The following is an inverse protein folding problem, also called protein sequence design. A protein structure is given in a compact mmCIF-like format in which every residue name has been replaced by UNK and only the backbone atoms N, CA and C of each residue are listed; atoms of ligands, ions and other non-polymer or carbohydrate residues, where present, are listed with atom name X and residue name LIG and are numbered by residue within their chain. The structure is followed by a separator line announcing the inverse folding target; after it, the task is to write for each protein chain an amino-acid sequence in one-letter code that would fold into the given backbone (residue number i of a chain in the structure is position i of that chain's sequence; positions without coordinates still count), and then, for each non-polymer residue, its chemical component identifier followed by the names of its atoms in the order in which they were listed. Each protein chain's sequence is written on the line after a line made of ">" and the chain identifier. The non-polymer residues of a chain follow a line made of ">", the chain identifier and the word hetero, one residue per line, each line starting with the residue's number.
data_IF_676461984672
#
_entry.id   IF_676461984672
#
_cell.length_a   1.000
_cell.length_b   1.000
_cell.length_c   1.000
_cell.angle_alpha   90.00
_cell.angle_beta   90.00
_cell.angle_gamma   90.00
#
_symmetry.space_group_name_H-M   'P 1'
#
loop_
_entity.id
_entity.type
_entity.pdbx_description
1 polymer ?
#
# COMPACT_ATOMS: atom_id res chain seq x y z
N UNK A 1 13.90 -21.94 -74.29
CA UNK A 1 13.55 -21.85 -73.06
C UNK A 1 14.76 -21.32 -71.84
N UNK A 2 14.71 -20.10 -71.46
CA UNK A 2 15.51 -19.84 -70.81
C UNK A 2 15.97 -20.13 -69.52
N UNK A 3 16.92 -20.78 -68.59
CA UNK A 3 16.95 -21.35 -67.50
C UNK A 3 16.79 -20.54 -66.51
N UNK A 4 16.11 -20.52 -65.37
CA UNK A 4 16.08 -19.56 -64.40
C UNK A 4 17.21 -18.88 -63.99
N UNK A 5 18.22 -19.81 -64.09
CA UNK A 5 19.32 -19.15 -63.60
C UNK A 5 20.15 -18.70 -64.41
N UNK A 6 19.93 -18.39 -66.22
CA UNK A 6 20.22 -16.89 -66.62
C UNK A 6 19.60 -16.10 -65.97
N UNK A 7 18.15 -15.79 -65.49
CA UNK A 7 17.68 -14.65 -65.50
C UNK A 7 18.16 -14.14 -64.33
N UNK A 8 18.41 -15.13 -63.18
CA UNK A 8 19.51 -15.00 -61.88
C UNK A 8 20.72 -14.55 -62.11
N UNK A 9 21.52 -14.82 -62.84
CA UNK A 9 22.84 -13.99 -63.40
C UNK A 9 22.34 -12.70 -64.42
N UNK A 10 21.88 -12.49 -64.92
CA UNK A 10 21.59 -11.48 -65.50
C UNK A 10 21.35 -9.96 -64.66
N UNK A 11 19.94 -10.66 -63.72
CA UNK A 11 19.46 -9.58 -62.79
C UNK A 11 20.69 -9.10 -61.51
N UNK A 12 21.60 -10.04 -61.17
CA UNK A 12 23.14 -10.21 -60.87
C UNK A 12 23.72 -8.91 -61.36
N UNK A 13 24.50 -9.29 -63.04
CA UNK A 13 25.10 -8.32 -63.73
C UNK A 13 24.45 -6.85 -63.80
N UNK A 14 23.36 -7.12 -63.94
CA UNK A 14 22.58 -5.24 -63.73
C UNK A 14 22.85 -4.59 -62.95
N UNK A 15 22.47 -5.69 -61.96
CA UNK A 15 22.67 -4.99 -60.07
C UNK A 15 23.68 -4.03 -60.03
N UNK A 16 24.96 -4.59 -60.76
CA UNK A 16 26.41 -4.31 -60.51
C UNK A 16 26.76 -3.22 -60.99
N UNK A 17 25.88 -3.02 -62.42
CA UNK A 17 26.07 -1.75 -63.08
C UNK A 17 25.08 -0.37 -62.70
N UNK A 18 24.42 -0.70 -61.83
CA UNK A 18 23.47 0.71 -61.19
C UNK A 18 23.15 0.56 -59.59
N UNK A 19 24.43 0.38 -59.10
CA UNK A 19 24.87 0.33 -57.69
C UNK A 19 24.12 1.29 -56.91
N UNK A 20 24.50 3.13 -57.37
CA UNK A 20 23.44 3.69 -57.05
C UNK A 20 22.29 3.69 -56.66
N UNK A 21 20.88 3.15 -57.47
CA UNK A 21 19.83 2.94 -57.74
C UNK A 21 19.47 1.63 -56.37
N UNK A 22 20.71 0.46 -56.22
CA UNK A 22 20.08 -0.59 -55.42
C UNK A 22 20.37 0.24 -53.76
N UNK A 23 21.30 0.99 -54.03
CA UNK A 23 21.42 2.00 -52.71
C UNK A 23 20.52 2.78 -52.01
N UNK A 24 20.14 3.58 -52.72
CA UNK A 24 18.85 3.96 -52.83
C UNK A 24 17.08 3.53 -52.25
N UNK A 25 17.43 2.01 -53.00
CA UNK A 25 15.89 1.18 -52.99
C UNK A 25 16.43 0.80 -51.41
N UNK A 26 17.58 0.70 -51.18
CA UNK A 26 18.07 -0.33 -49.71
C UNK A 26 17.57 0.67 -48.64
N UNK A 27 18.42 2.23 -48.92
CA UNK A 27 17.98 3.11 -47.79
C UNK A 27 16.43 3.58 -47.60
N UNK A 28 15.81 3.37 -48.89
CA UNK A 28 14.62 3.75 -48.18
C UNK A 28 13.33 2.66 -47.66
N UNK A 29 14.14 1.15 -48.36
CA UNK A 29 13.33 -0.25 -47.29
C UNK A 29 14.08 0.73 -45.91
N UNK A 30 15.29 0.87 -45.75
CA UNK A 30 15.57 0.81 -44.01
C UNK A 30 15.02 2.11 -43.15
N UNK A 31 14.61 3.06 -44.29
CA UNK A 31 14.33 4.33 -43.46
C UNK A 31 12.37 4.08 -43.27
N UNK A 32 12.04 3.61 -44.45
CA UNK A 32 10.69 3.30 -43.93
C UNK A 32 10.12 2.17 -42.81
N UNK A 33 11.42 1.06 -42.68
CA UNK A 33 11.02 0.28 -41.93
C UNK A 33 11.62 0.79 -40.24
N UNK A 34 12.55 1.53 -40.34
CA UNK A 34 13.08 2.36 -39.39
C UNK A 34 11.91 3.50 -38.35
N UNK A 35 10.99 3.99 -39.47
CA UNK A 35 10.14 4.99 -39.08
C UNK A 35 8.69 4.14 -38.67
N UNK A 36 8.19 2.86 -39.29
CA UNK A 36 7.53 1.89 -39.03
C UNK A 36 7.90 1.57 -37.56
N UNK A 37 8.93 0.83 -37.61
CA UNK A 37 9.48 0.26 -35.96
C UNK A 37 9.71 1.60 -35.08
N UNK A 38 9.63 2.60 -35.14
CA UNK A 38 9.98 3.83 -34.00
C UNK A 38 8.70 4.51 -33.96
N UNK A 39 7.89 4.81 -34.83
CA UNK A 39 6.17 4.81 -34.39
C UNK A 39 5.19 3.49 -33.86
N UNK A 40 5.78 2.24 -34.18
CA UNK A 40 5.25 1.43 -33.35
C UNK A 40 5.75 1.08 -31.95
N UNK A 41 6.81 1.54 -31.72
CA UNK A 41 7.76 1.43 -30.52
C UNK A 41 7.34 2.66 -29.70
N UNK A 42 7.20 3.80 -30.03
CA UNK A 42 6.44 5.12 -29.75
C UNK A 42 4.82 4.79 -29.02
N UNK A 43 4.16 4.13 -29.76
CA UNK A 43 2.61 4.22 -29.75
C UNK A 43 2.65 2.80 -28.49
N UNK A 44 3.28 2.05 -28.71
CA UNK A 44 3.96 0.95 -27.43
C UNK A 44 3.63 1.89 -25.97
N UNK A 45 5.35 2.31 -26.11
CA UNK A 45 5.53 3.24 -25.50
C UNK A 45 4.17 4.44 -24.15
N UNK A 46 3.95 5.01 -25.63
CA UNK A 46 2.82 6.00 -24.97
C UNK A 46 1.63 4.96 -23.99
N UNK A 47 1.15 4.16 -24.66
CA UNK A 47 0.18 3.58 -24.67
C UNK A 47 0.27 2.76 -22.73
N UNK A 48 1.66 2.44 -22.78
CA UNK A 48 2.11 1.89 -21.64
C UNK A 48 2.38 2.87 -20.16
N UNK A 49 3.06 4.04 -21.14
CA UNK A 49 3.10 5.23 -20.16
C UNK A 49 1.57 5.64 -19.56
N UNK A 50 0.68 5.60 -20.59
CA UNK A 50 -0.85 6.21 -20.33
C UNK A 50 -1.13 5.57 -19.30
N UNK A 51 -1.17 3.83 -19.37
CA UNK A 51 -2.11 2.94 -18.70
C UNK A 51 -1.18 2.93 -17.38
N UNK A 52 -0.13 2.95 -17.16
CA UNK A 52 0.59 3.37 -15.62
C UNK A 52 0.08 4.84 -14.87
N UNK A 53 -0.31 5.57 -15.92
CA UNK A 53 -0.61 7.04 -15.63
C UNK A 53 -1.73 6.80 -14.53
N UNK A 54 -2.79 6.38 -15.61
CA UNK A 54 -4.15 6.05 -15.10
C UNK A 54 -4.40 5.09 -13.91
N UNK A 55 -3.72 4.13 -13.66
CA UNK A 55 -3.78 3.10 -12.64
C UNK A 55 -2.74 3.73 -11.45
N UNK A 56 -2.13 4.84 -11.48
CA UNK A 56 -1.72 5.17 -10.66
C UNK A 56 -1.97 6.65 -10.19
N UNK A 57 -3.02 7.03 -10.76
CA UNK A 57 -4.20 7.79 -10.42
C UNK A 57 -4.47 7.90 -9.20
N UNK A 58 -4.85 8.83 -8.24
CA UNK A 58 -5.15 8.25 -6.91
C UNK A 58 -6.87 7.62 -6.56
N UNK A 59 -7.57 8.31 -7.23
CA UNK A 59 -8.97 7.73 -7.59
C UNK A 59 -8.84 6.61 -8.09
N UNK A 60 -8.29 5.88 -9.21
CA UNK A 60 -8.38 4.69 -9.82
C UNK A 60 -7.77 3.67 -9.23
N UNK A 61 -6.46 4.16 -8.19
CA UNK A 61 -5.43 3.30 -7.79
C UNK A 61 -5.96 2.51 -6.60
N UNK A 62 -7.39 3.39 -6.07
CA UNK A 62 -7.68 2.76 -5.17
C UNK A 62 -8.78 1.77 -5.26
N UNK A 63 -9.62 1.95 -6.43
CA UNK A 63 -10.78 1.25 -6.77
C UNK A 63 -9.71 -0.42 -7.89
N UNK A 64 -8.78 -0.23 -8.15
CA UNK A 64 -7.61 -1.28 -8.64
C UNK A 64 -6.86 -2.01 -7.57
N UNK A 65 -7.63 -2.11 -5.55
CA UNK A 65 -6.83 -2.20 -4.87
C UNK A 65 -7.33 -3.79 -4.30
N UNK A 66 -6.37 -4.62 -3.95
CA UNK A 66 -6.94 -5.94 -3.54
C UNK A 66 -5.98 -5.97 -2.21
N UNK A 67 -7.54 -6.24 -1.41
CA UNK A 67 -7.05 -6.39 0.66
C UNK A 67 -7.21 -7.65 0.87
N UNK A 68 -6.55 -8.39 1.33
CA UNK A 68 -6.51 -9.08 2.20
C UNK A 68 -6.24 -8.94 3.44
N UNK A 69 -7.02 -9.59 4.07
CA UNK A 69 -6.95 -9.65 5.64
C UNK A 69 -7.26 -11.39 6.46
N UNK A 70 -5.83 -10.94 7.13
CA UNK A 70 -6.06 -12.63 8.03
C UNK A 70 -5.89 -12.02 9.45
N UNK A 71 -6.73 -12.69 9.84
CA UNK A 71 -7.16 -12.42 11.47
C UNK A 71 -6.10 -13.13 12.89
N UNK A 72 -5.65 -14.64 12.39
CA UNK A 72 -4.88 -15.01 12.72
C UNK A 72 -3.17 -15.59 12.50
N UNK A 73 -2.45 -15.09 11.94
CA UNK A 73 -1.57 -15.82 10.87
C UNK A 73 -0.28 -15.78 12.48
N UNK A 74 -0.35 -16.84 12.55
CA UNK A 74 1.30 -17.63 13.43
C UNK A 74 2.49 -17.16 12.96
N UNK A 75 3.18 -16.84 13.59
CA UNK A 75 4.34 -15.96 13.35
C UNK A 75 5.58 -16.48 12.84
N UNK A 76 5.46 -17.82 12.81
CA UNK A 76 5.93 -18.28 12.02
C UNK A 76 5.59 -19.28 10.60
N UNK A 77 4.74 -18.40 10.25
CA UNK A 77 4.11 -18.80 9.09
C UNK A 77 3.71 -17.32 8.44
N UNK A 78 4.13 -16.16 8.83
CA UNK A 78 4.16 -14.95 8.40
C UNK A 78 4.92 -14.90 7.14
N UNK A 79 6.16 -15.61 6.80
CA UNK A 79 6.58 -15.33 6.16
C UNK A 79 6.30 -16.45 4.55
N UNK A 80 5.74 -17.43 4.97
CA UNK A 80 5.24 -18.30 3.34
C UNK A 80 3.64 -17.37 3.64
N UNK A 81 2.93 -16.73 4.38
CA UNK A 81 1.61 -15.85 4.32
C UNK A 81 1.98 -15.10 3.08
N UNK A 82 2.81 -13.83 3.30
CA UNK A 82 3.50 -12.99 2.54
C UNK A 82 3.97 -13.09 1.09
N UNK A 83 4.69 -14.61 1.24
CA UNK A 83 5.30 -15.30 -0.34
C UNK A 83 3.68 -15.68 -1.22
N UNK A 84 3.24 -16.26 -0.48
CA UNK A 84 1.65 -16.56 -0.91
C UNK A 84 0.57 -15.52 -1.58
N UNK A 85 0.56 -14.29 -0.27
CA UNK A 85 0.21 -12.90 -1.11
C UNK A 85 0.73 -12.66 -2.29
N UNK A 86 2.22 -13.03 -2.21
CA UNK A 86 2.77 -11.91 -3.62
C UNK A 86 2.91 -12.97 -4.49
N UNK A 87 2.77 -14.32 -4.43
CA UNK A 87 2.60 -15.27 -5.65
C UNK A 87 1.30 -15.13 -6.16
N UNK A 88 0.02 -14.95 -5.29
CA UNK A 88 -1.24 -15.29 -5.51
C UNK A 88 -2.04 -13.25 -6.37
N UNK A 89 -1.49 -12.46 -5.82
CA UNK A 89 -1.64 -11.01 -6.29
C UNK A 89 -0.76 -10.29 -7.94
N UNK A 90 0.46 -11.80 -7.92
CA UNK A 90 1.14 -11.40 -9.23
C UNK A 90 0.29 -12.23 -10.44
N UNK A 91 -0.32 -13.80 -9.96
CA UNK A 91 -0.74 -13.91 -10.83
C UNK A 91 -2.26 -14.05 -11.06
N UNK A 92 -3.23 -12.85 -10.30
CA UNK A 92 -4.24 -11.85 -10.05
C UNK A 92 -4.52 -10.84 -10.96
N UNK A 93 -3.39 -10.30 -11.45
CA UNK A 93 -3.02 -8.76 -12.12
C UNK A 93 -1.89 -9.40 -13.47
N UNK A 94 -2.44 -10.82 -13.50
CA UNK A 94 -1.26 -11.33 -15.26
C UNK A 94 -0.34 -10.95 -14.83
N UNK A 95 0.68 -10.46 -13.93
CA UNK A 95 2.35 -9.84 -13.82
C UNK A 95 2.70 -8.59 -14.07
N UNK A 96 1.57 -7.88 -13.71
CA UNK A 96 1.35 -6.71 -14.17
C UNK A 96 2.42 -5.87 -12.70
N UNK A 97 2.97 -5.27 -12.58
CA UNK A 97 3.97 -4.82 -11.23
C UNK A 97 2.73 -4.57 -10.82
N UNK A 98 3.00 -4.51 -9.21
CA UNK A 98 1.99 -4.53 -7.42
C UNK A 98 2.90 -4.01 -6.82
N UNK A 99 2.39 -2.77 -6.12
CA UNK A 99 2.96 -2.64 -4.79
C UNK A 99 2.41 -3.51 -3.81
N UNK A 100 2.73 -3.91 -2.84
CA UNK A 100 2.67 -4.88 -1.76
C UNK A 100 2.60 -3.62 -0.34
N UNK A 101 1.56 -3.26 -0.01
CA UNK A 101 2.07 -3.05 1.86
C UNK A 101 1.27 -3.55 2.62
N UNK A 102 1.54 -4.01 4.01
CA UNK A 102 1.27 -4.54 4.99
C UNK A 102 1.21 -3.81 6.05
N UNK A 103 -0.42 -3.90 6.77
CA UNK A 103 -0.40 -3.67 8.29
C UNK A 103 -0.90 -4.51 9.24
N UNK A 104 -0.12 -4.49 10.13
CA UNK A 104 -0.28 -5.45 11.21
C UNK A 104 -1.10 -4.34 12.75
N UNK A 105 -1.81 -5.43 13.18
CA UNK A 105 -2.73 -4.71 13.84
C UNK A 105 -3.09 -5.97 15.14
N UNK A 106 -3.52 -4.99 16.28
CA UNK A 106 -3.92 -6.06 17.62
C UNK A 106 -5.32 -6.41 17.40
N UNK A 107 -6.28 -7.18 18.42
CA UNK A 107 -7.51 -7.30 18.31
C UNK A 107 -7.85 -6.19 18.51
N UNK A 108 -9.68 -5.70 19.17
CA UNK A 108 -9.56 -4.74 19.83
C UNK A 108 -9.46 -4.49 21.12
N UNK A 109 -9.11 -3.56 21.99
CA UNK A 109 -8.71 -3.39 23.16
C UNK A 109 -10.08 -2.30 23.70
N UNK A 110 -10.53 -2.18 24.75
CA UNK A 110 -11.78 -1.32 25.47
C UNK A 110 -10.40 0.08 25.96
N UNK A 111 -11.07 1.32 25.49
CA UNK A 111 -10.48 2.30 26.35
C UNK A 111 -11.64 2.47 27.86
N UNK A 112 -10.37 3.11 28.52
CA UNK A 112 -10.88 3.35 30.26
C UNK A 112 -12.38 3.89 30.35
N UNK A 113 -13.59 3.67 31.18
CA UNK A 113 -14.70 4.48 30.67
C UNK A 113 -14.83 6.11 31.35
N UNK A 114 -13.48 6.21 31.82
CA UNK A 114 -13.58 7.36 32.48
C UNK A 114 -13.40 8.56 31.28
N UNK A 115 -12.49 8.25 30.47
CA UNK A 115 -12.20 8.87 28.93
C UNK A 115 -13.76 9.17 28.48
N UNK A 116 -14.80 8.51 28.58
CA UNK A 116 -16.16 8.96 28.26
C UNK A 116 -16.85 10.21 28.83
N UNK A 117 -17.92 10.98 28.09
CA UNK A 117 -18.59 11.74 28.55
C UNK A 117 -19.03 11.35 30.04
N UNK A 118 -19.71 12.52 30.98
CA UNK A 118 -20.82 12.17 32.34
C UNK A 118 -21.76 11.11 31.59
N UNK A 119 -22.51 11.78 30.54
CA UNK A 119 -23.70 11.61 30.14
C UNK A 119 -24.06 10.28 29.27
N UNK A 120 -22.82 10.00 28.62
CA UNK A 120 -22.63 8.61 27.60
C UNK A 120 -22.45 7.63 28.69
N UNK A 121 -21.61 7.77 29.57
CA UNK A 121 -20.75 6.61 30.70
C UNK A 121 -22.09 5.67 31.13
N UNK A 122 -23.30 6.18 31.64
CA UNK A 122 -24.70 6.09 31.93
C UNK A 122 -25.70 5.64 31.09
N UNK A 123 -25.27 5.69 29.82
CA UNK A 123 -26.40 5.25 28.60
C UNK A 123 -26.21 3.60 27.85
N UNK A 124 -25.02 3.93 27.55
CA UNK A 124 -24.66 2.05 27.38
C UNK A 124 -23.31 1.86 28.07
N UNK A 125 -23.62 0.28 28.57
CA UNK A 125 -22.58 -0.21 28.75
C UNK A 125 -21.46 -0.87 27.84
N UNK A 126 -21.60 -0.41 26.57
CA UNK A 126 -20.30 -0.80 25.10
C UNK A 126 -19.73 -0.31 25.64
N UNK A 127 -17.89 -0.83 25.37
CA UNK A 127 -17.17 0.37 25.36
C UNK A 127 -16.97 0.68 24.31
N UNK A 128 -15.92 2.46 23.99
CA UNK A 128 -15.67 2.76 23.29
C UNK A 128 -14.19 1.84 23.50
N UNK A 129 -13.92 1.66 21.56
CA UNK A 129 -12.52 0.86 21.07
C UNK A 129 -11.51 1.58 20.71
N UNK A 130 -10.75 0.60 20.61
CA UNK A 130 -9.24 1.06 20.10
C UNK A 130 -8.61 -0.29 19.81
N UNK A 131 -7.70 0.16 19.08
CA UNK A 131 -6.57 -1.35 19.03
C UNK A 131 -5.28 -0.27 18.35
N UNK A 132 -4.23 -1.32 18.66
CA UNK A 132 -2.75 -1.22 17.87
C UNK A 132 -2.58 -1.28 16.48
N UNK A 133 -1.37 -0.63 15.68
CA UNK A 133 -1.12 -0.97 14.48
C UNK A 133 0.25 -0.57 14.49
N UNK A 134 0.61 -1.34 13.70
CA UNK A 134 2.54 -1.18 13.41
C UNK A 134 2.29 -0.56 12.02
N UNK A 135 2.05 0.99 12.20
CA UNK A 135 1.71 1.93 10.64
C UNK A 135 3.33 2.17 9.79
N UNK A 136 2.69 2.51 8.72
CA UNK A 136 4.37 2.76 7.62
C UNK A 136 4.29 3.83 7.99
N UNK A 137 5.56 4.30 8.57
CA UNK A 137 5.94 5.18 9.36
C UNK A 137 6.35 6.48 7.94
N UNK A 138 6.42 6.17 6.78
CA UNK A 138 6.42 7.03 5.80
C UNK A 138 4.87 7.56 5.47
N UNK A 139 3.78 7.33 5.97
CA UNK A 139 2.47 7.37 5.74
C UNK A 139 1.78 8.26 6.91
N UNK A 140 2.87 8.58 7.72
CA UNK A 140 2.18 9.38 9.14
C UNK A 140 3.17 10.29 9.45
N UNK A 141 2.86 11.43 9.98
CA UNK A 141 3.63 12.68 10.47
C UNK A 141 3.45 12.93 12.02
N UNK A 142 4.24 12.75 12.79
CA UNK A 142 4.57 13.28 13.92
C UNK A 142 3.90 14.57 13.87
N UNK A 143 2.96 15.29 14.53
CA UNK A 143 2.49 16.46 14.54
C UNK A 143 2.86 17.47 16.11
N UNK A 144 2.95 16.24 17.81
CA UNK A 144 3.48 16.43 18.51
C UNK A 144 3.77 15.20 19.51
N UNK A 145 5.00 15.53 20.60
CA UNK A 145 5.24 14.51 20.80
C UNK A 145 6.41 13.69 20.00
N UNK A 146 6.58 12.28 20.30
CA UNK A 146 7.44 12.01 19.48
C UNK A 146 6.79 10.50 18.52
N UNK A 147 7.51 9.58 17.76
CA UNK A 147 7.23 8.49 17.48
C UNK A 147 7.34 7.75 18.89
N UNK A 148 6.77 6.57 18.95
CA UNK A 148 6.92 5.62 19.69
C UNK A 148 8.03 4.02 19.84
N UNK A 149 8.62 4.17 20.49
CA UNK A 149 9.97 3.27 20.89
C UNK A 149 9.57 1.88 20.42
N UNK A 150 10.26 1.11 20.78
CA UNK A 150 10.41 -0.56 20.83
C UNK A 150 9.86 -0.84 21.88
N UNK A 151 8.71 -2.05 21.87
CA UNK A 151 7.75 -2.75 22.95
C UNK A 151 8.74 -3.23 23.92
N UNK A 152 9.57 -2.52 24.30
CA UNK A 152 10.55 -3.64 25.32
C UNK A 152 10.51 -3.57 27.01
N UNK A 153 9.00 -3.14 27.89
CA UNK A 153 8.89 -3.12 29.10
C UNK A 153 7.08 -3.36 28.72
N UNK A 154 6.67 -3.21 30.17
CA UNK A 154 5.53 -3.71 30.62
C UNK A 154 4.49 -2.29 30.13
N UNK A 155 4.98 -1.45 30.08
CA UNK A 155 3.78 -0.10 29.43
C UNK A 155 4.76 0.04 28.06
N UNK A 156 3.64 -0.09 26.90
CA UNK A 156 3.55 0.13 25.73
C UNK A 156 3.59 1.80 25.30
N UNK A 157 4.46 2.30 24.25
CA UNK A 157 4.39 3.69 24.12
C UNK A 157 3.86 3.34 22.39
N UNK A 158 2.70 4.32 22.82
CA UNK A 158 1.81 5.28 21.57
C UNK A 158 1.68 6.37 21.56
N UNK A 159 1.30 6.13 20.04
CA UNK A 159 0.89 7.90 19.30
C UNK A 159 -0.28 7.71 18.52
N UNK A 160 -1.09 8.62 19.14
CA UNK A 160 -2.53 8.76 18.57
C UNK A 160 -3.29 9.69 17.72
N UNK A 161 -4.20 9.43 16.66
CA UNK A 161 -4.36 10.49 15.80
C UNK A 161 -4.95 11.47 16.48
N UNK A 162 -4.42 12.83 15.93
CA UNK A 162 -4.84 14.18 16.64
C UNK A 162 -6.41 14.08 17.05
N UNK A 163 -6.69 13.75 15.60
CA UNK A 163 -8.64 13.89 15.77
C UNK A 163 -9.29 12.96 17.13
N UNK A 164 -8.70 11.87 16.90
CA UNK A 164 -8.88 10.80 18.91
C UNK A 164 -8.46 11.78 19.49
N UNK A 165 -7.47 11.97 19.62
CA UNK A 165 -6.73 12.46 21.09
C UNK A 165 -7.36 13.98 21.08
N UNK A 166 -7.87 14.95 20.39
CA UNK A 166 -9.00 15.61 20.60
C UNK A 166 -9.91 15.36 21.01
N UNK A 167 -11.11 14.29 20.59
CA UNK A 167 -12.26 14.04 21.02
C UNK A 167 -12.13 13.43 22.31
N UNK A 168 -10.71 12.40 23.16
CA UNK A 168 -10.93 11.60 24.54
C UNK A 168 -9.89 12.96 25.09
N UNK A 169 -9.18 14.21 24.65
CA UNK A 169 -8.96 14.99 25.66
C UNK A 169 -7.43 14.66 26.02
N UNK A 170 -6.92 14.28 25.08
CA UNK A 170 -5.62 13.48 25.50
C UNK A 170 -4.60 14.36 25.20
N UNK A 171 -3.59 13.69 25.68
CA UNK A 171 -2.43 14.62 25.33
C UNK A 171 -0.90 14.05 25.31
N UNK A 172 0.29 13.97 24.67
CA UNK A 172 1.30 13.12 25.24
C UNK A 172 1.75 13.02 26.54
N UNK A 173 1.91 12.23 26.97
CA UNK A 173 2.33 12.02 28.43
C UNK A 173 0.87 11.26 28.82
N UNK A 174 -0.12 11.33 28.34
CA UNK A 174 -1.38 10.29 29.17
C UNK A 174 -0.78 8.88 29.04
N UNK A 175 -1.33 8.41 30.68
CA UNK A 175 -1.46 6.77 30.39
C UNK A 175 -2.51 6.11 30.55
N UNK A 176 -2.59 4.97 30.02
CA UNK A 176 -4.02 4.27 29.98
C UNK A 176 -4.46 2.85 30.36
N UNK A 177 -4.67 2.39 30.78
CA UNK A 177 -5.14 0.75 30.89
C UNK A 177 -6.49 0.52 29.74
N UNK A 178 -5.87 -0.03 28.90
CA UNK A 178 -6.46 -0.78 27.99
C UNK A 178 -7.20 -2.17 28.42
N UNK A 179 -8.30 -2.72 28.38
CA UNK A 179 -8.79 -3.93 28.54
C UNK A 179 -8.88 -4.71 27.50
N UNK A 180 -8.25 -5.79 27.38
CA UNK A 180 -8.48 -6.60 25.95
C UNK A 180 -10.09 -7.04 25.74
N UNK A 181 -10.60 -7.38 24.43
CA UNK A 181 -11.85 -7.61 24.14
C UNK A 181 -11.75 -9.27 23.85
N UNK A 182 -10.41 -9.72 23.65
CA UNK A 182 -10.56 -11.15 22.89
C UNK A 182 -9.61 -11.99 24.44
N UNK A 183 -9.89 -12.34 25.29
CA UNK A 183 -9.60 -12.86 26.53
C UNK A 183 -7.90 -12.83 26.66
N UNK A 184 -7.34 -11.37 25.93
CA UNK A 184 -5.78 -11.54 26.18
C UNK A 184 -5.53 -10.37 27.97
N UNK A 185 -4.33 -10.42 28.27
CA UNK A 185 -3.93 -9.66 29.29
C UNK A 185 -4.43 -7.86 29.17
N UNK A 186 -4.93 -6.83 29.95
CA UNK A 186 -4.73 -5.79 29.91
C UNK A 186 -3.71 -5.24 29.76
N UNK A 187 -3.72 -3.73 28.32
CA UNK A 187 -2.25 -3.51 28.12
C UNK A 187 -2.03 -1.47 28.68
N UNK A 188 -1.13 -1.72 29.21
CA UNK A 188 -0.59 -0.32 29.77
C UNK A 188 0.03 0.45 28.80
N UNK A 189 0.06 1.41 28.62
CA UNK A 189 0.51 2.41 27.44
C UNK A 189 0.57 3.79 27.84
N UNK A 190 1.44 4.81 26.95
CA UNK A 190 2.13 6.09 27.51
C UNK A 190 1.81 6.46 25.92
N UNK A 191 0.69 7.64 26.07
CA UNK A 191 0.47 8.68 24.49
C UNK A 191 2.47 9.06 24.56
N UNK A 192 2.77 9.01 23.30
CA UNK A 192 4.30 9.74 23.23
C UNK A 192 4.19 10.36 22.30
N UNK A 193 2.90 10.32 21.30
CA UNK A 193 2.91 11.34 20.33
C UNK A 193 1.46 11.50 19.80
N UNK A 194 1.32 12.37 19.07
CA UNK A 194 -0.12 12.80 18.52
C UNK A 194 0.35 12.69 16.73
N UNK A 195 -0.21 12.16 16.02
CA UNK A 195 -0.18 12.14 14.63
C UNK A 195 -1.26 12.33 13.77
N UNK A 196 -0.82 12.25 12.49
CA UNK A 196 -1.58 12.66 11.30
C UNK A 196 -1.35 11.61 9.57
N UNK A 197 -2.31 11.09 9.16
CA UNK A 197 -2.03 10.71 8.24
C UNK A 197 -1.08 11.64 7.29
N UNK A 198 -0.35 11.25 6.16
CA UNK A 198 0.08 12.38 5.31
C UNK A 198 -0.57 12.92 3.82
N UNK A 199 -1.59 11.70 3.55
CA UNK A 199 -2.83 12.01 2.73
C UNK A 199 -3.85 10.19 3.37
N UNK A 200 -4.68 10.87 3.34
CA UNK A 200 -5.74 10.23 4.01
C UNK A 200 -6.31 9.60 2.65
N UNK A 201 -5.95 10.28 1.59
CA UNK A 201 -6.69 9.49 0.16
C UNK A 201 -5.42 8.76 -0.32
N UNK A 202 -4.74 8.49 0.17
CA UNK A 202 -3.71 7.71 -0.34
C UNK A 202 -3.82 6.15 0.35
N UNK A 203 -3.83 5.31 -0.81
CA UNK A 203 -4.05 3.52 -0.97
C UNK A 203 -4.02 2.07 0.27
N UNK A 204 -2.47 3.34 0.85
CA UNK A 204 -2.32 2.56 2.14
C UNK A 204 -3.62 2.05 3.19
N UNK A 205 -4.61 3.35 3.30
CA UNK A 205 -5.23 3.89 4.53
C UNK A 205 -6.35 2.86 4.28
N UNK A 206 -6.35 2.16 2.99
CA UNK A 206 -7.53 0.83 2.96
C UNK A 206 -7.15 0.01 3.83
N UNK A 207 -5.97 0.07 4.04
CA UNK A 207 -5.61 -1.44 5.28
C UNK A 207 -6.32 -0.96 6.61
N UNK A 208 -6.22 0.10 6.61
CA UNK A 208 -6.86 0.39 8.39
C UNK A 208 -8.41 0.39 8.10
N UNK A 209 -9.08 0.38 9.07
CA UNK A 209 -10.66 -0.08 9.13
C UNK A 209 -11.27 1.13 9.36
N UNK A 210 -10.36 2.20 9.82
CA UNK A 210 -10.70 3.61 9.77
C UNK A 210 -10.42 4.35 9.00
N UNK A 211 -9.68 4.27 8.05
CA UNK A 211 -9.19 4.77 6.60
C UNK A 211 -8.41 6.54 7.40
N UNK A 212 -7.46 6.04 8.39
CA UNK A 212 -6.72 7.21 7.95
C UNK A 212 -7.68 8.22 9.16
N UNK A 213 -8.86 8.11 9.40
CA UNK A 213 -9.47 9.40 10.08
C UNK A 213 -9.65 9.48 11.78
N UNK A 214 -9.35 8.40 12.04
CA UNK A 214 -8.81 8.95 13.73
C UNK A 214 -10.13 8.29 14.58
N UNK A 215 -10.97 8.34 13.87
CA UNK A 215 -12.22 7.98 14.67
C UNK A 215 -13.59 7.14 13.84
N UNK A 216 -13.88 6.12 14.13
CA UNK A 216 -14.95 5.56 12.92
C UNK A 216 -16.33 5.29 14.18
N UNK A 217 -17.86 5.95 14.20
CA UNK A 217 -19.15 5.78 14.77
C UNK A 217 -19.72 4.48 14.34
N UNK A 218 -19.77 3.36 14.75
CA UNK A 218 -20.69 2.14 13.66
C UNK A 218 -21.63 1.47 15.37
N UNK A 219 -21.61 0.51 15.32
CA UNK A 219 -21.73 -0.61 16.25
C UNK A 219 -21.51 0.13 17.93
N UNK A 220 -20.10 -0.08 17.89
CA UNK A 220 -19.32 0.87 18.70
C UNK A 220 -18.67 1.79 18.04
N UNK A 221 -18.08 3.02 19.11
CA UNK A 221 -17.15 3.90 18.45
C UNK A 221 -16.01 3.62 18.70
N UNK A 222 -14.83 3.61 17.78
CA UNK A 222 -13.69 3.24 18.01
C UNK A 222 -12.89 4.27 17.26
N UNK A 223 -11.42 4.26 18.39
CA UNK A 223 -10.51 5.30 18.41
C UNK A 223 -9.05 5.37 18.26
N UNK A 224 -8.31 5.42 17.00
CA UNK A 224 -7.29 5.14 16.67
C UNK A 224 -7.01 4.67 14.70
N UNK A 225 -6.30 4.11 14.47
CA UNK A 225 -5.52 3.26 15.47
C UNK A 225 -4.58 3.72 16.48
N UNK A 226 -4.06 3.10 17.26
CA UNK A 226 -2.39 3.51 18.06
C UNK A 226 -1.39 2.76 17.46
N UNK A 227 -0.75 4.03 17.25
CA UNK A 227 0.27 3.27 16.25
C UNK A 227 1.33 2.98 17.07
N UNK A 228 1.89 1.74 17.30
CA UNK A 228 3.07 1.29 17.81
C UNK A 228 3.90 0.74 17.80
N UNK A 229 5.19 0.50 17.74
CA UNK A 229 6.45 -0.14 17.10
C UNK A 229 6.20 -1.67 16.90
N UNK A 230 6.28 -2.03 15.57
CA UNK A 230 6.43 -3.57 15.18
C UNK A 230 6.86 -4.43 16.17
N UNK A 231 8.16 -4.04 16.71
CA UNK A 231 8.16 -5.30 17.89
C UNK A 231 6.87 -5.62 19.01
N UNK A 232 5.91 -4.69 18.81
CA UNK A 232 4.41 -5.09 19.64
C UNK A 232 4.34 -6.77 19.44
N UNK A 233 4.37 -6.84 17.65
CA UNK A 233 3.57 -7.64 17.16
C UNK A 233 4.67 -9.22 17.00
N UNK A 234 6.03 -8.71 17.26
CA UNK A 234 6.66 -10.10 17.32
C UNK A 234 6.98 -10.81 18.31
N UNK A 235 5.63 -10.95 19.30
CA UNK A 235 5.71 -11.73 20.41
C UNK A 235 5.79 -13.51 19.96
N UNK A 236 6.51 -14.42 20.77
CA UNK A 236 6.26 -15.56 20.33
C UNK A 236 4.72 -16.29 20.69
#
# INVERSE_FOLDING_TARGET
>A
MPSAGDSAKFALARAHAHKPLLAAALLTVLLTTAVLATLTAYSTAIGDASLRHALAAPRDAADTTLVVKAETVPAASRTAADTAVREGTRKAFDGLPVTLRTLVRSGPYALPGSLRPPDERAKTDEPDLTHFAALDRTQVRIAEGRMPAEATGAEIEAALPETAARALALEPGARLTLDNRLDGPPATIRITGLYRPVDTAAPYWRLDDLNGRGIVKGHFTTYGPLLADPTLFTGD
#
